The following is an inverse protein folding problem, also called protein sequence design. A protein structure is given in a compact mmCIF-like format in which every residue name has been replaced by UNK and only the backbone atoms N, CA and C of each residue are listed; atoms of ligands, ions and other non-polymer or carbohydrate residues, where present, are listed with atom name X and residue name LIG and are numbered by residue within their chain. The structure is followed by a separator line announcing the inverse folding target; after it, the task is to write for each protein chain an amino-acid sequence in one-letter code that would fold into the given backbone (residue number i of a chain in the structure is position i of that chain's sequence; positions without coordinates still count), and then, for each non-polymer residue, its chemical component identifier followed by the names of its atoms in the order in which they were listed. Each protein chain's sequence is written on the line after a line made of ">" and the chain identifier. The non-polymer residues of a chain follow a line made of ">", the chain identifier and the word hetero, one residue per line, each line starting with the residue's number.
data_IF_274937517357
#
_entry.id   IF_274937517357
#
_cell.length_a   1.000
_cell.length_b   1.000
_cell.length_c   1.000
_cell.angle_alpha   90.00
_cell.angle_beta   90.00
_cell.angle_gamma   90.00
#
_symmetry.space_group_name_H-M   'P 1'
#
loop_
_entity.id
_entity.type
_entity.pdbx_description
1 polymer ?
#
# COMPACT_ATOMS: atom_id res chain seq x y z
N UNK A 1 -21.24 13.81 -17.60
CA UNK A 1 -19.74 13.80 -17.46
C UNK A 1 -19.36 13.53 -16.10
N UNK A 2 -18.97 12.63 -15.60
CA UNK A 2 -19.19 12.35 -14.16
C UNK A 2 -17.46 13.04 -14.21
N UNK A 3 -17.05 13.94 -12.85
CA UNK A 3 -16.04 14.44 -12.83
C UNK A 3 -15.05 13.14 -11.75
N UNK A 4 -14.47 12.77 -12.69
CA UNK A 4 -13.38 12.15 -11.64
C UNK A 4 -12.37 12.36 -10.78
N UNK A 5 -12.47 12.03 -9.64
CA UNK A 5 -11.54 12.36 -8.32
C UNK A 5 -10.39 12.10 -8.78
N UNK A 6 -8.93 12.74 -8.55
CA UNK A 6 -7.81 12.71 -8.80
C UNK A 6 -6.92 10.86 -8.31
N UNK A 7 -7.66 10.87 -7.05
CA UNK A 7 -7.45 9.30 -6.53
C UNK A 7 -8.28 8.39 -7.27
N UNK A 8 -8.99 8.59 -7.95
CA UNK A 8 -9.79 7.44 -8.81
C UNK A 8 -8.74 7.81 -10.43
N UNK A 9 -8.42 8.94 -10.53
CA UNK A 9 -7.47 8.50 -12.02
C UNK A 9 -6.08 7.62 -11.72
N UNK A 10 -5.83 8.28 -10.77
CA UNK A 10 -4.00 7.18 -10.53
C UNK A 10 -4.72 6.26 -9.99
N UNK A 11 -5.74 5.55 -9.87
CA UNK A 11 -6.23 3.89 -9.53
C UNK A 11 -6.29 3.65 -10.89
N UNK A 12 -7.01 4.04 -12.21
CA UNK A 12 -7.08 3.72 -12.89
C UNK A 12 -5.78 3.58 -13.89
N UNK A 13 -5.02 4.73 -14.13
CA UNK A 13 -3.58 5.04 -14.49
C UNK A 13 -2.68 4.01 -14.22
N UNK A 14 -2.68 3.42 -13.23
CA UNK A 14 -2.02 2.11 -12.65
C UNK A 14 -2.67 0.51 -12.79
N UNK A 15 -4.08 0.81 -13.45
CA UNK A 15 -4.42 -0.50 -13.59
C UNK A 15 -4.12 -0.20 -15.28
N UNK A 16 -4.27 0.54 -15.87
CA UNK A 16 -4.14 0.35 -16.99
C UNK A 16 -2.46 0.29 -17.52
N UNK A 17 -1.87 0.71 -16.77
CA UNK A 17 0.04 0.56 -16.47
C UNK A 17 -0.17 -1.02 -16.05
N UNK A 18 -0.48 -1.70 -15.27
CA UNK A 18 -0.29 -3.04 -15.02
C UNK A 18 -0.90 -3.80 -16.05
N UNK A 19 -1.87 -3.52 -16.86
CA UNK A 19 -2.94 -4.18 -18.00
C UNK A 19 -1.93 -4.30 -19.06
N UNK A 20 -0.55 -2.77 -19.19
CA UNK A 20 -0.36 -3.40 -20.79
C UNK A 20 1.22 -4.18 -20.09
N UNK A 21 1.59 -3.96 -19.17
CA UNK A 21 2.95 -4.16 -18.46
C UNK A 21 2.41 -6.23 -18.73
N UNK A 22 1.20 -6.47 -18.20
CA UNK A 22 0.93 -8.13 -18.22
C UNK A 22 0.41 -8.50 -19.84
N UNK A 23 0.04 -7.88 -20.52
CA UNK A 23 0.36 -8.26 -21.91
C UNK A 23 1.11 -8.42 -22.68
N UNK A 24 1.92 -7.05 -22.16
CA UNK A 24 3.77 -7.41 -23.27
C UNK A 24 4.01 -8.41 -22.55
N UNK A 25 4.22 -9.14 -21.00
CA UNK A 25 4.47 -10.00 -20.18
C UNK A 25 4.23 -11.16 -20.86
N UNK A 26 2.60 -11.36 -21.27
CA UNK A 26 2.05 -12.46 -22.09
C UNK A 26 2.53 -12.58 -23.71
N UNK A 27 2.68 -11.27 -24.47
CA UNK A 27 3.26 -11.62 -25.54
C UNK A 27 4.93 -12.28 -25.49
N UNK A 28 5.67 -11.98 -24.50
CA UNK A 28 6.80 -12.10 -24.27
C UNK A 28 7.02 -13.29 -24.01
N UNK A 29 6.16 -14.34 -23.44
CA UNK A 29 5.91 -15.64 -22.91
C UNK A 29 5.59 -16.24 -24.61
N UNK A 30 4.20 -15.86 -24.98
CA UNK A 30 4.25 -16.57 -25.91
C UNK A 30 5.77 -16.47 -27.29
N UNK A 31 6.05 -15.49 -27.27
CA UNK A 31 6.86 -15.36 -28.49
C UNK A 31 8.34 -16.13 -27.79
N UNK A 32 8.75 -16.54 -26.61
CA UNK A 32 9.77 -17.09 -26.44
C UNK A 32 9.49 -18.37 -25.44
N UNK A 33 9.05 -19.44 -26.19
CA UNK A 33 8.59 -20.69 -25.73
C UNK A 33 9.45 -21.20 -26.28
N UNK A 34 10.66 -21.45 -26.87
CA UNK A 34 11.66 -21.87 -26.87
C UNK A 34 12.64 -22.25 -26.13
N UNK A 35 12.67 -23.50 -25.88
CA UNK A 35 14.10 -23.88 -24.64
C UNK A 35 15.10 -22.74 -25.16
N UNK A 36 15.95 -22.20 -23.70
CA UNK A 36 17.29 -21.52 -24.34
C UNK A 36 18.03 -21.78 -22.84
N UNK A 37 19.29 -22.04 -23.62
CA UNK A 37 20.22 -22.34 -22.32
C UNK A 37 20.02 -21.30 -21.45
N UNK A 38 20.20 -21.33 -20.30
CA UNK A 38 20.88 -20.29 -19.51
C UNK A 38 21.79 -20.20 -18.08
N UNK A 39 23.03 -19.01 -18.33
CA UNK A 39 23.56 -19.45 -17.53
C UNK A 39 23.66 -18.02 -16.14
N UNK A 40 23.16 -18.44 -15.12
CA UNK A 40 23.25 -17.80 -14.01
C UNK A 40 24.28 -16.78 -13.44
N UNK A 41 25.16 -16.59 -14.22
CA UNK A 41 26.21 -15.50 -13.07
C UNK A 41 25.63 -14.60 -12.43
N UNK A 42 26.14 -14.42 -11.24
CA UNK A 42 27.68 -15.19 -9.87
C UNK A 42 27.19 -16.61 -9.91
N UNK A 43 26.13 -16.93 -9.75
CA UNK A 43 25.93 -18.52 -9.56
C UNK A 43 25.87 -19.63 -10.95
N UNK A 44 26.67 -20.71 -10.36
CA UNK A 44 27.72 -21.53 -11.27
C UNK A 44 26.42 -22.78 -11.87
N UNK A 45 24.96 -21.88 -11.84
CA UNK A 45 23.83 -22.71 -12.31
C UNK A 45 24.07 -22.72 -13.96
N UNK A 46 23.67 -23.45 -14.67
CA UNK A 46 23.21 -23.41 -16.13
C UNK A 46 21.91 -24.50 -16.27
N UNK A 47 21.34 -23.82 -16.70
CA UNK A 47 20.14 -24.44 -16.94
C UNK A 47 18.90 -24.68 -18.18
N UNK A 48 18.33 -25.48 -19.04
CA UNK A 48 17.89 -25.37 -20.10
C UNK A 48 16.42 -25.22 -20.00
N UNK A 49 15.83 -23.74 -20.50
CA UNK A 49 14.32 -23.82 -19.90
C UNK A 49 14.45 -22.65 -20.94
N UNK A 50 12.74 -22.42 -21.08
CA UNK A 50 11.78 -21.12 -21.83
C UNK A 50 12.50 -20.12 -21.54
N UNK A 51 12.97 -18.50 -21.73
CA UNK A 51 13.31 -17.56 -21.24
C UNK A 51 12.27 -16.87 -20.59
N UNK A 52 11.28 -17.45 -20.34
CA UNK A 52 9.50 -16.21 -19.84
C UNK A 52 9.75 -17.37 -18.51
N UNK A 53 10.25 -17.88 -18.24
CA UNK A 53 10.06 -18.79 -17.04
C UNK A 53 10.86 -17.96 -15.87
N UNK A 54 12.23 -17.47 -16.27
CA UNK A 54 12.80 -16.61 -15.60
C UNK A 54 12.08 -15.54 -15.13
N UNK A 55 12.04 -14.47 -16.22
CA UNK A 55 11.64 -13.58 -16.15
C UNK A 55 10.15 -13.10 -15.36
N UNK A 56 9.20 -14.05 -16.00
CA UNK A 56 8.06 -14.07 -14.85
C UNK A 56 8.19 -14.36 -13.76
N UNK A 57 9.24 -15.49 -13.42
CA UNK A 57 9.38 -15.45 -12.05
C UNK A 57 10.02 -14.65 -11.34
N UNK A 58 11.04 -13.97 -11.47
CA UNK A 58 11.50 -13.27 -11.05
C UNK A 58 10.64 -11.53 -11.04
N UNK A 59 9.58 -11.17 -12.05
CA UNK A 59 8.23 -10.36 -12.18
C UNK A 59 7.56 -10.72 -10.82
N UNK A 60 7.11 -12.14 -10.72
CA UNK A 60 6.37 -12.41 -9.58
C UNK A 60 6.83 -12.36 -8.18
N UNK A 61 8.17 -12.89 -7.75
CA UNK A 61 9.12 -12.59 -7.07
C UNK A 61 9.28 -11.25 -6.61
N UNK A 62 9.52 -10.12 -7.30
CA UNK A 62 9.35 -9.05 -6.94
C UNK A 62 7.86 -8.69 -6.66
N UNK A 63 7.04 -9.19 -6.90
CA UNK A 63 5.46 -8.46 -6.66
C UNK A 63 5.31 -8.89 -5.51
N UNK A 64 5.41 -10.32 -5.00
CA UNK A 64 5.36 -10.55 -3.70
C UNK A 64 6.07 -10.13 -2.91
N UNK A 65 7.41 -9.91 -2.84
CA UNK A 65 8.02 -8.96 -1.81
C UNK A 65 7.33 -6.95 -1.94
N UNK A 66 6.85 -7.00 -3.06
CA UNK A 66 6.68 -5.45 -2.98
C UNK A 66 5.61 -5.20 -2.04
N UNK A 67 4.47 -6.30 -2.51
CA UNK A 67 3.41 -6.28 -1.93
C UNK A 67 3.50 -6.72 -0.03
N UNK A 68 4.37 -7.82 0.01
CA UNK A 68 4.55 -7.56 1.13
C UNK A 68 5.10 -6.44 2.26
N UNK A 69 5.98 -6.01 1.58
CA UNK A 69 6.56 -4.48 1.94
C UNK A 69 5.50 -3.14 2.14
N UNK A 70 5.14 -3.23 1.20
CA UNK A 70 3.61 -2.15 1.44
C UNK A 70 2.64 -2.62 2.50
N UNK A 71 2.50 -3.75 2.64
CA UNK A 71 1.44 -4.06 3.64
C UNK A 71 1.88 -3.43 5.09
N UNK A 72 3.10 -3.54 5.34
CA UNK A 72 3.87 -3.58 6.76
C UNK A 72 3.76 -2.03 7.40
N UNK A 73 4.05 -0.87 5.73
CA UNK A 73 3.91 0.45 5.97
C UNK A 73 1.79 0.56 6.38
N UNK A 74 1.53 0.17 5.75
CA UNK A 74 -0.05 0.45 6.28
C UNK A 74 -0.51 0.11 7.65
N UNK A 75 -0.27 -0.91 7.81
CA UNK A 75 -0.27 -1.78 9.33
C UNK A 75 0.10 -0.06 10.80
N UNK A 76 1.77 -0.15 10.10
CA UNK A 76 2.52 1.04 11.40
C UNK A 76 0.97 2.48 11.32
N UNK A 77 0.60 3.05 10.06
CA UNK A 77 -0.10 4.04 9.89
C UNK A 77 -1.57 3.67 10.85
N UNK A 78 -1.97 2.70 11.00
CA UNK A 78 -3.46 2.11 11.13
C UNK A 78 -3.45 2.67 13.07
N UNK A 79 -1.81 2.24 13.72
CA UNK A 79 -1.71 2.29 14.75
C UNK A 79 -2.03 4.00 15.09
N UNK A 80 -1.14 4.93 14.92
CA UNK A 80 -1.01 6.28 14.73
C UNK A 80 -2.06 6.47 15.13
N UNK A 81 -3.29 6.37 13.96
CA UNK A 81 -4.62 7.31 13.41
C UNK A 81 -5.50 7.03 15.06
N UNK A 82 -5.23 5.54 15.72
CA UNK A 82 -5.93 5.72 17.03
C UNK A 82 -5.70 6.31 17.71
N UNK A 83 -4.37 6.72 18.10
CA UNK A 83 -4.02 7.69 19.21
C UNK A 83 -4.20 9.25 19.16
N UNK A 84 -4.57 9.55 18.36
CA UNK A 84 -5.08 10.83 17.15
C UNK A 84 -6.20 11.17 17.55
N UNK A 85 -7.34 10.08 17.18
CA UNK A 85 -8.84 10.16 17.02
C UNK A 85 -9.20 10.34 18.62
N UNK A 86 -8.39 9.87 19.78
CA UNK A 86 -8.83 10.14 21.16
C UNK A 86 -8.64 11.55 21.28
N UNK A 87 -7.82 12.01 21.13
CA UNK A 87 -7.01 13.46 21.26
C UNK A 87 -7.94 14.50 21.09
N UNK A 88 -8.63 14.19 19.52
CA UNK A 88 -9.69 15.40 19.02
C UNK A 88 -11.00 15.24 19.84
N UNK A 89 -11.29 13.86 19.97
CA UNK A 89 -12.76 13.00 21.22
C UNK A 89 -12.28 14.26 21.98
N UNK A 90 -11.81 14.01 23.17
CA UNK A 90 -11.40 14.61 24.45
C UNK A 90 -11.55 16.53 24.36
N UNK A 91 -11.00 17.20 23.32
CA UNK A 91 -10.96 18.73 23.34
C UNK A 91 -12.58 18.71 22.59
N UNK A 92 -13.53 17.98 22.16
CA UNK A 92 -15.10 17.84 22.01
C UNK A 92 -15.96 17.77 23.26
N UNK A 93 -15.59 16.86 23.91
CA UNK A 93 -16.35 16.82 25.21
C UNK A 93 -16.19 17.86 26.24
N UNK A 94 -15.15 18.54 26.24
CA UNK A 94 -14.62 19.84 26.67
C UNK A 94 -15.47 20.93 26.40
N UNK A 95 -16.14 20.78 25.07
CA UNK A 95 -16.93 21.60 24.49
C UNK A 95 -18.48 21.37 24.70
N UNK A 96 -18.50 20.32 25.20
CA UNK A 96 -19.72 19.62 24.96
C UNK A 96 -20.53 19.75 26.22
N UNK A 97 -19.49 19.74 27.20
CA UNK A 97 -19.94 20.03 28.71
C UNK A 97 -19.67 21.25 29.50
N UNK A 98 -20.72 22.71 29.30
CA UNK A 98 -20.73 23.58 29.71
C UNK A 98 -20.84 24.17 31.16
N UNK A 99 -20.00 22.94 32.09
CA UNK A 99 -20.09 23.60 33.74
C UNK A 99 -18.71 24.45 33.45
N UNK A 100 -18.88 26.00 33.11
CA UNK A 100 -17.35 26.72 32.68
C UNK A 100 -17.05 26.85 34.11
N UNK A 101 -15.53 27.93 33.49
CA UNK A 101 -14.58 27.60 34.42
C UNK A 101 -15.05 28.81 36.23
N UNK A 102 -16.46 29.10 35.99
CA UNK A 102 -16.93 29.93 37.03
C UNK A 102 -17.65 28.98 38.37
N UNK A 103 -17.47 27.21 38.17
CA UNK A 103 -18.24 26.65 38.84
C UNK A 103 -16.94 26.35 40.69
N UNK A 104 -15.99 25.98 40.16
CA UNK A 104 -14.85 25.86 40.22
C UNK A 104 -14.81 27.02 41.95
N UNK A 105 -15.71 28.15 41.50
CA UNK A 105 -15.10 29.48 42.72
C UNK A 105 -16.00 29.25 44.11
N UNK A 106 -17.57 28.73 43.33
CA UNK A 106 -18.54 28.36 44.60
C UNK A 106 -18.22 27.41 45.51
N UNK A 107 -17.29 26.26 45.22
CA UNK A 107 -17.59 25.44 45.88
C UNK A 107 -16.62 25.72 47.09
N UNK A 108 -15.79 26.16 46.48
CA UNK A 108 -14.20 26.98 48.12
C UNK A 108 -14.39 27.83 48.60
N UNK A 109 -15.81 28.56 48.69
CA UNK A 109 -16.10 30.05 49.52
C UNK A 109 -17.26 29.35 50.78
N UNK A 110 -17.55 28.86 50.52
CA UNK A 110 -18.92 27.84 51.24
C UNK A 110 -18.28 26.99 52.56
N UNK A 111 -17.03 27.21 53.14
CA UNK A 111 -16.91 26.71 54.36
C UNK A 111 -16.17 27.55 54.93
#
# INVERSE_FOLDING_TARGET
>A
MGIFNADQLMKIIIRIFLLVISLVAAIFAVSNREVTTIDLFPLPFTTAAPLYIFILGAMAIGLVIGIGVSSISKIRLKTKIRNQQKTKGEGKKDLENPIGPLDYIKEKTTT
#
